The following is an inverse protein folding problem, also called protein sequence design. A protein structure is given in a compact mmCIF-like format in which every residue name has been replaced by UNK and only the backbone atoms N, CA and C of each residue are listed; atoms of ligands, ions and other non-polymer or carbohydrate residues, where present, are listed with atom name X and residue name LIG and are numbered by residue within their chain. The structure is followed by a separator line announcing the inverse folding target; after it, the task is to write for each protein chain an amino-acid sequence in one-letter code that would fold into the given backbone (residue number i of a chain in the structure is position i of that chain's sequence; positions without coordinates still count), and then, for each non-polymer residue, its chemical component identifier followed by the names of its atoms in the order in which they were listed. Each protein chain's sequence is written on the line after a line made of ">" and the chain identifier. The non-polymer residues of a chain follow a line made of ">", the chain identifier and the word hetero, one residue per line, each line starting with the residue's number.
data_IF_773844058204
#
_entry.id   IF_773844058204
#
_cell.length_a   1.000
_cell.length_b   1.000
_cell.length_c   1.000
_cell.angle_alpha   90.00
_cell.angle_beta   90.00
_cell.angle_gamma   90.00
#
_symmetry.space_group_name_H-M   'P 1'
#
loop_
_entity.id
_entity.type
_entity.pdbx_description
1 polymer ?
#
# COMPACT_ATOMS: atom_id res chain seq x y z
N UNK A 1 26.72 -22.66 -13.32
CA UNK A 1 26.57 -21.07 -13.39
C UNK A 1 25.52 -21.48 -14.58
N UNK A 2 25.63 -21.85 -15.81
CA UNK A 2 25.01 -21.57 -17.04
C UNK A 2 23.40 -22.94 -16.72
N UNK A 3 23.52 -23.51 -16.06
CA UNK A 3 21.53 -23.90 -15.72
C UNK A 3 20.74 -22.92 -14.85
N UNK A 4 21.63 -22.01 -14.06
CA UNK A 4 20.72 -21.33 -13.37
C UNK A 4 20.24 -19.86 -14.36
N UNK A 5 21.37 -19.84 -14.85
CA UNK A 5 21.00 -18.51 -16.20
C UNK A 5 20.01 -19.05 -17.18
N UNK A 6 20.08 -20.24 -17.42
CA UNK A 6 19.07 -20.68 -18.57
C UNK A 6 17.98 -20.64 -17.52
N UNK A 7 17.72 -21.15 -16.52
CA UNK A 7 16.35 -21.56 -15.30
C UNK A 7 15.78 -20.02 -15.67
N UNK A 8 16.18 -19.25 -15.22
CA UNK A 8 16.18 -17.59 -15.06
C UNK A 8 15.78 -17.08 -16.68
N UNK A 9 16.17 -17.10 -17.84
CA UNK A 9 15.69 -17.18 -19.28
C UNK A 9 14.47 -17.86 -19.59
N UNK A 10 14.05 -18.77 -18.91
CA UNK A 10 12.92 -19.75 -19.01
C UNK A 10 11.63 -18.92 -18.28
N UNK A 11 12.36 -18.95 -17.07
CA UNK A 11 11.11 -18.79 -16.06
C UNK A 11 10.66 -17.06 -16.63
N UNK A 12 11.50 -15.87 -16.99
CA UNK A 12 11.35 -14.54 -17.53
C UNK A 12 10.48 -14.73 -18.90
N UNK A 13 10.50 -15.24 -19.59
CA UNK A 13 9.87 -16.05 -21.32
C UNK A 13 8.49 -16.31 -20.60
N UNK A 14 8.48 -16.94 -19.49
CA UNK A 14 7.03 -17.81 -19.38
C UNK A 14 6.26 -16.35 -18.55
N UNK A 15 6.70 -15.51 -17.77
CA UNK A 15 6.14 -14.51 -17.26
C UNK A 15 6.01 -13.34 -18.35
N UNK A 16 6.21 -12.98 -19.48
CA UNK A 16 6.25 -12.58 -20.82
C UNK A 16 5.01 -12.90 -21.41
N UNK A 17 4.81 -13.88 -21.69
CA UNK A 17 3.64 -15.14 -22.58
C UNK A 17 2.84 -14.64 -21.24
N UNK A 18 2.56 -15.35 -20.36
CA UNK A 18 1.58 -14.88 -19.62
C UNK A 18 1.06 -13.75 -19.39
N UNK A 19 1.99 -12.32 -19.42
CA UNK A 19 1.41 -10.97 -19.14
C UNK A 19 1.20 -10.48 -20.47
N UNK A 20 1.37 -11.06 -21.95
CA UNK A 20 1.09 -10.70 -22.67
C UNK A 20 -0.68 -11.35 -23.23
N UNK A 21 -0.63 -12.58 -22.63
CA UNK A 21 -1.94 -13.42 -22.83
C UNK A 21 -2.84 -12.72 -21.60
N UNK A 22 -2.76 -12.01 -20.71
CA UNK A 22 -3.52 -11.17 -19.78
C UNK A 22 -3.73 -9.89 -20.20
N UNK A 23 -2.81 -9.08 -21.10
CA UNK A 23 -2.70 -7.94 -21.95
C UNK A 23 -3.76 -8.36 -23.20
N UNK A 24 -4.05 -8.92 -23.99
CA UNK A 24 -4.96 -9.69 -25.00
C UNK A 24 -6.44 -9.95 -24.37
N UNK A 25 -6.14 -10.66 -23.43
CA UNK A 25 -7.77 -11.06 -22.86
C UNK A 25 -8.57 -9.48 -22.31
N UNK A 26 -7.59 -8.66 -22.11
CA UNK A 26 -8.03 -7.52 -21.15
C UNK A 26 -8.29 -6.34 -22.39
N UNK A 27 -7.75 -6.35 -23.67
CA UNK A 27 -8.17 -5.93 -24.85
C UNK A 27 -9.44 -6.51 -25.35
N UNK A 28 -9.47 -7.55 -25.51
CA UNK A 28 -10.43 -8.30 -25.91
C UNK A 28 -12.17 -7.89 -24.96
N UNK A 29 -12.12 -8.13 -23.59
CA UNK A 29 -13.02 -7.70 -22.94
C UNK A 29 -13.29 -6.23 -23.26
N UNK A 30 -12.10 -5.12 -23.21
CA UNK A 30 -12.45 -3.69 -23.64
C UNK A 30 -13.44 -3.68 -24.74
N UNK A 31 -13.15 -4.39 -25.79
CA UNK A 31 -13.84 -4.62 -27.23
C UNK A 31 -15.28 -4.76 -27.30
N UNK A 32 -15.30 -6.09 -26.23
CA UNK A 32 -16.86 -6.52 -26.20
C UNK A 32 -17.41 -5.31 -25.16
N UNK A 33 -16.82 -4.82 -24.21
CA UNK A 33 -17.62 -4.02 -23.88
C UNK A 33 -17.96 -2.12 -24.04
N UNK A 34 -16.89 -2.36 -24.93
CA UNK A 34 -17.39 -1.15 -26.34
C UNK A 34 -18.63 -1.34 -27.13
N UNK A 35 -18.59 -2.25 -27.87
CA UNK A 35 -19.69 -2.34 -28.82
C UNK A 35 -20.97 -3.19 -28.11
N UNK A 36 -20.96 -3.28 -26.76
CA UNK A 36 -22.12 -3.33 -25.90
C UNK A 36 -22.45 -1.62 -25.41
N UNK A 37 -21.76 -0.96 -25.04
CA UNK A 37 -21.53 0.39 -25.18
C UNK A 37 -22.38 1.11 -26.32
N UNK A 38 -21.85 0.61 -27.16
CA UNK A 38 -22.20 1.42 -28.74
C UNK A 38 -24.26 1.05 -28.87
N UNK A 39 -23.84 -0.54 -28.54
CA UNK A 39 -25.15 -1.01 -28.46
C UNK A 39 -26.48 -0.59 -27.63
N UNK A 40 -25.93 0.42 -26.40
CA UNK A 40 -26.83 1.07 -25.07
C UNK A 40 -27.00 2.66 -25.51
N UNK A 41 -26.22 3.14 -26.87
CA UNK A 41 -25.98 4.25 -26.87
C UNK A 41 -27.29 4.98 -27.77
N UNK A 42 -28.21 4.15 -28.51
CA UNK A 42 -29.14 4.64 -29.08
C UNK A 42 -30.53 5.76 -28.07
N UNK A 43 -29.89 5.54 -27.04
CA UNK A 43 -30.40 6.20 -26.00
C UNK A 43 -29.73 7.81 -25.56
N UNK A 44 -28.91 7.90 -26.49
CA UNK A 44 -28.29 9.14 -25.89
C UNK A 44 -28.72 10.43 -26.84
N UNK A 45 -29.18 9.58 -28.64
CA UNK A 45 -29.55 10.41 -29.48
C UNK A 45 -30.68 11.13 -28.96
N UNK A 46 -31.96 10.87 -28.00
CA UNK A 46 -32.80 11.29 -27.30
C UNK A 46 -32.38 12.52 -25.92
N UNK A 47 -30.77 12.36 -25.43
CA UNK A 47 -30.54 13.15 -24.30
C UNK A 47 -30.72 14.79 -24.95
N UNK A 48 -30.14 14.97 -26.33
CA UNK A 48 -30.06 16.58 -26.72
C UNK A 48 -31.94 16.63 -26.66
N UNK A 49 -32.60 16.00 -26.79
CA UNK A 49 -34.28 16.42 -26.60
C UNK A 49 -34.68 16.27 -25.69
N UNK A 50 -34.40 15.48 -24.80
CA UNK A 50 -34.97 15.73 -23.38
C UNK A 50 -33.86 17.06 -22.74
N UNK A 51 -32.79 17.83 -22.49
CA UNK A 51 -32.01 18.64 -22.40
C UNK A 51 -32.81 20.04 -23.01
N UNK A 52 -33.28 20.17 -24.20
CA UNK A 52 -33.89 21.19 -25.12
C UNK A 52 -35.27 21.22 -24.23
N UNK A 53 -35.74 20.10 -24.21
CA UNK A 53 -37.29 19.77 -23.30
C UNK A 53 -37.47 20.20 -21.95
N UNK A 54 -35.87 21.07 -20.91
CA UNK A 54 -35.82 21.61 -19.81
C UNK A 54 -36.13 20.43 -18.84
N UNK A 55 -36.34 18.99 -19.47
CA UNK A 55 -36.31 17.98 -17.72
C UNK A 55 -35.08 17.69 -17.52
N UNK A 56 -34.52 18.55 -16.81
CA UNK A 56 -32.96 18.13 -16.52
C UNK A 56 -32.78 16.72 -15.52
N UNK A 57 -34.03 16.42 -14.69
CA UNK A 57 -34.00 15.36 -14.08
C UNK A 57 -33.72 13.92 -14.69
N UNK A 58 -34.47 13.95 -15.59
CA UNK A 58 -34.45 12.62 -17.03
C UNK A 58 -32.64 12.41 -17.39
N UNK A 59 -32.81 13.75 -17.91
CA UNK A 59 -30.90 14.01 -18.53
C UNK A 59 -30.04 13.52 -17.89
N UNK A 60 -29.95 13.67 -15.91
CA UNK A 60 -29.40 13.73 -15.21
C UNK A 60 -29.53 11.37 -15.01
N UNK A 61 -30.53 11.21 -15.02
CA UNK A 61 -30.79 9.25 -15.13
C UNK A 61 -29.90 8.94 -16.22
N UNK A 62 -30.67 9.40 -17.55
CA UNK A 62 -29.82 8.90 -18.69
C UNK A 62 -28.30 9.41 -18.35
N UNK A 63 -27.90 9.94 -17.82
CA UNK A 63 -26.18 10.30 -18.25
C UNK A 63 -26.19 9.35 -17.24
N UNK A 64 -26.73 9.15 -15.57
CA UNK A 64 -25.88 7.86 -15.19
C UNK A 64 -26.05 6.29 -15.08
N UNK A 65 -27.31 6.32 -16.36
CA UNK A 65 -27.23 4.84 -17.09
C UNK A 65 -26.14 4.31 -18.03
N UNK A 66 -25.31 5.61 -18.25
CA UNK A 66 -24.35 5.76 -19.44
C UNK A 66 -23.21 5.43 -18.70
N UNK A 67 -22.69 6.57 -17.75
CA UNK A 67 -21.34 6.40 -16.81
C UNK A 67 -21.40 5.16 -16.14
N UNK A 68 -22.71 4.27 -15.48
CA UNK A 68 -22.57 3.69 -14.39
C UNK A 68 -21.91 2.34 -14.79
N UNK A 69 -22.03 1.32 -16.07
CA UNK A 69 -21.64 0.44 -16.87
C UNK A 69 -20.30 1.10 -17.21
N UNK A 70 -19.84 1.83 -17.55
CA UNK A 70 -18.38 2.59 -18.14
C UNK A 70 -17.31 2.44 -16.59
N UNK A 71 -17.78 3.21 -15.54
CA UNK A 71 -16.70 3.53 -14.48
C UNK A 71 -16.97 2.01 -13.72
N UNK A 72 -17.66 0.99 -13.55
CA UNK A 72 -17.61 -0.59 -13.29
C UNK A 72 -16.80 -1.21 -14.05
N UNK A 73 -16.48 -0.86 -15.22
CA UNK A 73 -15.62 -1.87 -16.17
C UNK A 73 -13.96 -1.41 -15.82
N UNK A 74 -14.01 0.12 -15.33
CA UNK A 74 -12.57 0.64 -15.28
C UNK A 74 -11.95 -0.33 -13.58
N UNK A 75 -12.82 -0.58 -12.70
CA UNK A 75 -12.81 -1.36 -11.57
C UNK A 75 -11.73 -2.41 -11.87
N UNK A 76 -12.76 -3.47 -12.59
CA UNK A 76 -12.68 -4.50 -13.13
C UNK A 76 -10.88 -4.80 -13.76
N UNK A 77 -10.67 -3.26 -14.81
CA UNK A 77 -9.66 -3.42 -15.80
C UNK A 77 -7.88 -3.01 -14.05
N UNK A 78 -8.86 -2.15 -13.25
CA UNK A 78 -7.92 -1.61 -12.45
C UNK A 78 -7.14 -2.90 -11.28
N UNK A 79 -8.12 -3.57 -11.04
CA UNK A 79 -8.15 -4.97 -10.05
C UNK A 79 -7.22 -6.05 -11.16
N UNK A 80 -7.40 -6.05 -12.03
CA UNK A 80 -6.59 -6.80 -13.03
C UNK A 80 -5.10 -6.41 -12.94
N UNK A 81 -4.93 -5.13 -13.24
CA UNK A 81 -3.59 -4.65 -13.64
C UNK A 81 -3.14 -4.58 -12.05
N UNK A 82 -3.57 -4.61 -10.79
CA UNK A 82 -3.49 -4.66 -9.72
C UNK A 82 -2.77 -6.00 -9.61
N UNK A 83 -3.13 -7.15 -9.44
CA UNK A 83 -3.19 -8.36 -9.77
C UNK A 83 -1.55 -8.64 -10.43
N UNK A 84 -1.56 -8.70 -11.72
CA UNK A 84 -0.47 -8.96 -12.66
C UNK A 84 1.17 -7.86 -12.23
N UNK A 85 0.70 -6.67 -11.80
CA UNK A 85 2.03 -5.99 -11.16
C UNK A 85 2.74 -6.19 -9.78
N UNK A 86 1.97 -7.20 -9.24
CA UNK A 86 2.70 -7.79 -7.46
C UNK A 86 2.92 -6.09 -6.89
N UNK A 87 2.26 -5.11 -7.50
CA UNK A 87 2.42 -3.85 -6.91
C UNK A 87 0.94 -3.21 -6.08
N UNK A 88 0.43 -3.98 -5.25
CA UNK A 88 -0.73 -3.09 -4.93
C UNK A 88 -0.41 -2.26 -3.95
N UNK A 89 -0.03 -1.10 -5.32
CA UNK A 89 0.00 -0.32 -4.73
C UNK A 89 -1.36 0.13 -3.66
N UNK A 90 -0.76 0.30 -2.52
CA UNK A 90 -1.70 0.00 -1.29
C UNK A 90 -3.14 -0.44 -1.74
N UNK A 91 -3.60 -1.28 -1.31
CA UNK A 91 -5.36 -2.01 -1.23
C UNK A 91 -6.24 -0.74 -1.69
N UNK A 92 -6.04 0.25 -0.57
CA UNK A 92 -7.14 1.46 -0.33
C UNK A 92 -6.64 2.42 -1.93
N UNK A 93 -5.63 2.53 -2.54
CA UNK A 93 -5.73 3.13 -3.62
C UNK A 93 -6.88 2.65 -4.61
N UNK A 94 -7.34 1.28 -5.26
CA UNK A 94 -8.24 0.79 -5.34
C UNK A 94 -9.55 0.75 -4.34
N UNK A 95 -9.72 0.92 -3.30
CA UNK A 95 -10.56 0.75 -2.79
C UNK A 95 -11.67 2.36 -3.09
N UNK A 96 -10.58 3.20 -2.75
CA UNK A 96 -10.59 5.07 -2.66
C UNK A 96 -11.30 5.15 -4.16
N UNK A 97 -11.05 4.91 -5.46
CA UNK A 97 -11.36 4.58 -6.88
C UNK A 97 -12.59 3.69 -6.55
N UNK A 98 -12.67 2.70 -6.33
CA UNK A 98 -14.39 1.75 -6.40
C UNK A 98 -15.21 2.57 -5.39
N UNK A 99 -14.75 3.44 -4.05
CA UNK A 99 -16.09 4.35 -3.30
C UNK A 99 -16.16 5.48 -4.10
N UNK A 100 -15.03 6.13 -4.85
CA UNK A 100 -15.42 7.48 -5.86
C UNK A 100 -16.22 7.20 -6.76
N UNK A 101 -16.29 6.17 -7.45
CA UNK A 101 -17.29 5.81 -8.68
C UNK A 101 -18.65 5.08 -8.13
N UNK A 102 -18.53 4.46 -6.55
CA UNK A 102 -19.95 4.11 -6.03
C UNK A 102 -20.62 5.60 -5.86
N UNK A 103 -20.07 6.47 -5.44
CA UNK A 103 -20.82 8.00 -5.07
C UNK A 103 -21.00 8.57 -6.10
N UNK A 104 -20.69 8.46 -7.26
CA UNK A 104 -21.18 9.06 -8.86
C UNK A 104 -22.76 8.20 -9.16
N UNK A 105 -22.24 6.74 -8.70
CA UNK A 105 -23.64 5.90 -9.53
C UNK A 105 -24.51 5.75 -8.72
N UNK A 106 -23.99 6.38 -7.05
CA UNK A 106 -25.60 5.82 -5.98
C UNK A 106 -26.14 7.41 -6.22
N UNK A 107 -26.79 8.22 -6.99
CA UNK A 107 -27.31 8.79 -7.32
C UNK A 107 -28.58 8.48 -6.29
N UNK A 108 -29.38 9.15 -5.39
CA UNK A 108 -30.18 9.98 -5.09
C UNK A 108 -30.14 10.16 -3.64
N UNK A 109 -29.70 9.13 -2.70
CA UNK A 109 -29.82 9.35 -1.10
C UNK A 109 -28.40 9.41 -0.40
N UNK A 110 -28.13 10.79 -0.52
CA UNK A 110 -26.61 11.40 0.39
C UNK A 110 -26.31 10.39 1.38
N UNK A 111 -27.56 9.99 1.94
CA UNK A 111 -27.43 8.72 3.41
C UNK A 111 -26.69 7.19 3.66
N UNK A 112 -26.90 6.96 2.21
CA UNK A 112 -25.90 5.72 1.62
C UNK A 112 -24.25 5.86 1.37
N UNK A 113 -24.49 7.29 0.64
CA UNK A 113 -22.64 7.91 0.14
C UNK A 113 -22.16 7.82 1.17
N UNK A 114 -22.75 8.53 2.73
CA UNK A 114 -22.19 8.96 3.55
C UNK A 114 -22.06 7.77 4.66
N UNK A 115 -22.79 6.39 4.49
CA UNK A 115 -22.35 5.17 5.35
C UNK A 115 -21.44 4.74 4.40
N UNK A 116 -21.31 4.91 3.27
CA UNK A 116 -20.09 4.03 2.33
C UNK A 116 -18.22 4.76 3.12
N UNK A 117 -18.87 6.95 2.76
CA UNK A 117 -17.23 7.47 3.20
C UNK A 117 -17.12 6.61 4.62
N UNK A 118 -17.74 7.00 5.79
CA UNK A 118 -17.66 6.89 6.61
C UNK A 118 -17.35 5.07 7.08
N UNK A 119 -17.80 4.15 6.34
CA UNK A 119 -17.12 2.76 6.70
C UNK A 119 -15.74 3.05 6.12
N UNK A 120 -15.62 3.52 5.16
CA UNK A 120 -13.91 3.64 4.10
C UNK A 120 -12.88 4.22 5.42
N UNK A 121 -13.94 5.59 5.92
CA UNK A 121 -12.52 6.28 7.31
C UNK A 121 -12.60 5.22 8.57
N UNK A 122 -13.37 4.64 8.53
CA UNK A 122 -13.12 3.19 9.66
C UNK A 122 -12.11 2.40 9.12
N UNK A 123 -12.09 1.69 8.19
CA UNK A 123 -11.18 0.24 7.51
C UNK A 123 -9.37 1.80 7.64
N UNK A 124 -9.36 2.69 7.03
CA UNK A 124 -8.31 3.60 6.88
C UNK A 124 -7.65 3.83 8.93
N UNK A 125 -8.54 4.05 9.92
CA UNK A 125 -8.19 4.01 10.95
C UNK A 125 -7.71 2.71 11.68
N UNK A 126 -8.98 1.75 10.93
CA UNK A 126 -8.14 -0.13 11.64
C UNK A 126 -6.56 -0.22 10.70
N UNK A 127 -5.90 0.18 9.65
CA UNK A 127 -4.50 0.15 9.42
C UNK A 127 -4.00 0.66 10.32
N UNK A 128 -4.43 2.06 10.05
CA UNK A 128 -3.19 2.75 10.30
C UNK A 128 -2.79 2.52 12.00
N UNK A 129 -4.08 2.16 12.52
CA UNK A 129 -3.88 2.05 14.29
C UNK A 129 -3.35 0.32 15.04
N UNK A 130 -3.98 -0.22 14.14
CA UNK A 130 -3.62 -1.84 14.34
C UNK A 130 -2.88 -2.55 13.55
N UNK A 131 -2.21 -2.18 12.61
CA UNK A 131 -1.44 -2.76 12.12
C UNK A 131 0.16 -2.90 12.39
N UNK A 132 0.55 -1.43 12.73
CA UNK A 132 1.89 -1.02 13.79
C UNK A 132 2.02 -1.58 14.84
N UNK A 133 1.57 -3.03 15.68
CA UNK A 133 1.46 -3.04 17.01
C UNK A 133 2.18 -4.69 16.44
N UNK A 134 2.15 -5.60 15.91
CA UNK A 134 2.73 -6.73 16.09
C UNK A 134 3.87 -7.02 14.88
N UNK A 135 5.25 -6.73 15.47
CA UNK A 135 6.87 -7.52 15.02
C UNK A 135 6.44 -9.03 15.98
N UNK A 136 6.52 -9.56 15.33
CA UNK A 136 6.39 -11.15 15.94
C UNK A 136 7.88 -11.33 16.88
N UNK A 137 7.80 -12.00 18.30
CA UNK A 137 8.65 -12.42 19.03
C UNK A 137 9.88 -12.65 18.24
N UNK A 138 11.42 -12.63 18.20
CA UNK A 138 12.51 -12.76 17.87
C UNK A 138 12.73 -12.65 16.60
N UNK A 139 11.89 -11.60 15.97
CA UNK A 139 12.07 -10.51 14.70
C UNK A 139 13.06 -9.57 14.93
N UNK A 140 14.31 -9.97 14.01
CA UNK A 140 14.97 -8.44 13.83
C UNK A 140 14.65 -7.69 13.18
N UNK A 141 14.54 -6.30 13.39
CA UNK A 141 14.41 -5.19 12.67
C UNK A 141 15.51 -4.90 12.29
N UNK A 142 15.57 -4.18 11.35
CA UNK A 142 17.13 -3.46 10.64
C UNK A 142 16.75 -1.84 10.27
N UNK A 143 17.42 -1.00 11.22
CA UNK A 143 16.63 0.25 11.60
C UNK A 143 18.05 1.43 10.99
N UNK A 144 17.40 2.21 10.58
CA UNK A 144 18.45 3.65 10.91
C UNK A 144 18.87 4.07 12.59
N UNK A 145 20.01 4.24 13.40
CA UNK A 145 20.38 4.28 14.75
C UNK A 145 19.93 5.69 15.49
N UNK A 146 19.32 6.70 14.10
CA UNK A 146 18.92 7.87 14.21
C UNK A 146 17.37 7.95 14.51
N UNK A 147 16.25 6.66 14.95
CA UNK A 147 15.30 6.76 15.83
C UNK A 147 15.52 7.32 16.87
N UNK A 148 14.01 8.03 17.25
CA UNK A 148 13.59 8.21 18.82
C UNK A 148 14.10 6.76 19.98
N UNK A 149 14.31 6.74 21.21
CA UNK A 149 14.29 6.09 21.63
C UNK A 149 12.57 5.66 21.96
N UNK A 150 11.89 6.67 21.84
CA UNK A 150 10.44 6.72 21.89
C UNK A 150 9.43 5.70 21.10
N UNK A 151 10.30 6.10 19.93
CA UNK A 151 9.18 5.69 18.27
C UNK A 151 9.94 4.23 18.22
N UNK A 152 11.26 3.77 19.14
CA UNK A 152 11.30 2.40 19.32
C UNK A 152 10.47 1.47 19.80
N UNK A 153 10.25 2.42 21.49
CA UNK A 153 9.96 1.36 22.37
C UNK A 153 8.47 1.06 21.82
N UNK A 154 7.75 2.42 20.88
CA UNK A 154 6.65 1.67 19.94
C UNK A 154 6.85 0.95 19.04
N UNK A 155 7.44 1.08 18.45
CA UNK A 155 7.77 0.01 17.08
C UNK A 155 7.84 -1.34 17.68
N UNK A 156 8.55 -1.35 18.90
CA UNK A 156 9.27 -3.18 19.19
C UNK A 156 8.29 -3.26 20.11
N UNK A 157 7.13 -2.73 21.30
CA UNK A 157 6.69 -3.03 22.28
C UNK A 157 7.76 -3.61 23.25
N UNK A 158 8.81 -2.29 23.60
CA UNK A 158 10.13 -2.66 24.62
C UNK A 158 10.04 -1.21 25.55
N UNK A 159 10.73 -1.91 26.65
CA UNK A 159 10.62 -0.23 27.70
C UNK A 159 12.07 -0.22 28.18
N UNK A 160 12.77 0.52 26.81
CA UNK A 160 14.20 0.96 27.33
C UNK A 160 14.21 1.91 28.24
N UNK A 161 14.66 2.22 29.78
CA UNK A 161 14.93 3.27 29.81
C UNK A 161 15.16 4.58 29.83
N UNK A 162 14.13 5.80 30.14
CA UNK A 162 13.73 7.05 28.76
C UNK A 162 14.74 7.93 29.42
N UNK A 163 15.60 8.42 28.42
CA UNK A 163 16.16 9.86 28.61
C UNK A 163 15.34 10.62 27.58
N UNK A 164 14.22 11.60 27.60
CA UNK A 164 13.56 12.18 26.78
C UNK A 164 14.46 13.11 25.73
N UNK A 165 14.13 12.80 24.61
CA UNK A 165 14.52 13.53 22.97
C UNK A 165 16.38 13.03 22.80
N UNK A 166 16.27 11.58 23.41
CA UNK A 166 17.42 11.13 22.67
C UNK A 166 17.29 10.05 21.53
N UNK A 167 18.40 9.89 20.80
CA UNK A 167 18.64 9.51 19.31
C UNK A 167 19.05 7.65 19.88
N UNK A 168 18.75 6.61 19.34
CA UNK A 168 19.19 5.82 19.77
C UNK A 168 20.33 5.12 19.89
N UNK A 169 20.93 6.19 18.96
CA UNK A 169 22.52 6.61 18.38
C UNK A 169 23.20 6.64 19.87
N UNK A 170 22.75 7.77 20.04
CA UNK A 170 23.58 8.36 21.71
C UNK A 170 23.54 7.62 22.98
N UNK A 171 22.05 6.54 22.73
CA UNK A 171 22.02 6.19 23.75
C UNK A 171 23.29 4.65 23.63
N UNK A 172 23.41 4.39 22.52
CA UNK A 172 24.18 2.92 21.76
C UNK A 172 26.04 3.63 22.16
N UNK A 173 26.06 4.71 22.05
CA UNK A 173 27.41 5.52 22.13
C UNK A 173 27.91 5.57 23.60
N UNK A 174 26.96 6.34 24.72
CA UNK A 174 26.91 6.55 26.15
C UNK A 174 27.23 5.19 26.36
N UNK A 175 26.55 3.55 26.23
CA UNK A 175 26.60 2.63 27.29
C UNK A 175 28.07 1.90 26.57
N UNK A 176 28.32 1.93 24.90
CA UNK A 176 29.64 1.82 24.65
C UNK A 176 30.67 2.53 25.50
N UNK A 177 30.66 3.55 25.97
CA UNK A 177 31.96 4.26 26.26
C UNK A 177 31.24 4.12 28.04
N UNK A 178 30.75 3.89 28.66
CA UNK A 178 30.40 3.51 29.73
C UNK A 178 30.58 1.91 29.98
N UNK A 179 30.83 1.01 29.50
CA UNK A 179 31.46 -0.27 29.22
C UNK A 179 32.60 -0.51 28.39
N UNK A 180 33.35 0.69 28.00
CA UNK A 180 34.58 0.29 27.66
C UNK A 180 34.76 -0.54 25.59
N UNK A 181 33.60 -0.54 26.07
CA UNK A 181 33.45 -1.11 24.07
C UNK A 181 33.67 -0.26 22.92
N UNK A 182 34.24 -0.73 21.55
CA UNK A 182 34.47 -0.22 20.91
C UNK A 182 33.78 -0.52 19.86
N UNK A 183 32.89 0.38 19.44
CA UNK A 183 31.87 0.36 18.04
C UNK A 183 32.28 -0.06 16.59
N UNK A 184 32.58 -1.62 16.36
CA UNK A 184 32.60 -2.18 15.42
C UNK A 184 31.22 -3.24 14.71
N UNK A 185 31.60 -3.38 13.52
CA UNK A 185 30.79 -3.98 12.25
C UNK A 185 30.92 -5.44 13.36
N UNK A 186 29.33 -5.75 13.61
CA UNK A 186 29.26 -7.29 13.63
C UNK A 186 29.25 -7.23 15.51
N UNK A 187 29.32 -6.20 16.15
CA UNK A 187 29.39 -6.18 17.95
C UNK A 187 27.48 -6.45 18.14
N UNK A 188 27.70 -6.77 18.93
CA UNK A 188 26.32 -7.27 20.17
C UNK A 188 26.79 -6.30 21.30
N UNK A 189 25.64 -5.40 21.63
CA UNK A 189 24.93 -5.04 22.83
C UNK A 189 23.79 -5.06 23.27
N UNK A 190 23.77 -5.78 24.34
CA UNK A 190 22.75 -6.10 25.23
C UNK A 190 22.17 -4.79 26.17
N UNK A 191 21.37 -4.15 25.89
CA UNK A 191 20.45 -2.76 26.59
C UNK A 191 19.32 -3.53 27.19
N UNK A 192 18.97 -3.13 27.90
CA UNK A 192 17.54 -3.78 29.08
C UNK A 192 16.87 -5.14 28.34
N UNK A 193 15.68 -5.03 27.43
CA UNK A 193 15.05 -6.10 26.79
C UNK A 193 15.01 -6.36 25.41
N UNK A 194 16.42 -5.54 24.85
CA UNK A 194 16.51 -5.56 22.88
C UNK A 194 17.78 -5.61 23.36
N UNK A 195 18.44 -6.80 22.66
CA UNK A 195 20.03 -6.95 21.88
C UNK A 195 19.90 -6.24 20.36
N UNK A 196 20.89 -4.93 20.46
CA UNK A 196 21.35 -4.47 19.06
C UNK A 196 22.62 -5.22 18.97
N UNK A 197 22.58 -5.28 17.24
CA UNK A 197 23.89 -6.13 16.34
C UNK A 197 23.88 -4.64 15.37
N UNK A 198 25.30 -4.21 15.39
CA UNK A 198 25.83 -3.07 14.68
C UNK A 198 26.48 -3.54 13.52
N UNK A 199 25.45 -3.30 12.11
CA UNK A 199 25.52 -4.08 11.11
C UNK A 199 26.65 -2.82 10.67
N UNK A 200 26.53 -2.03 10.72
CA UNK A 200 27.67 -0.73 9.75
C UNK A 200 28.17 0.21 10.68
N UNK A 201 28.91 0.59 10.26
CA UNK A 201 29.84 1.82 11.11
C UNK A 201 30.20 3.35 10.03
N UNK A 202 30.17 4.49 10.03
CA UNK A 202 30.84 5.31 9.12
C UNK A 202 32.25 5.66 9.28
N UNK A 203 32.92 6.28 8.69
CA UNK A 203 33.94 6.69 8.70
C UNK A 203 34.89 7.57 9.86
N UNK A 204 33.86 8.20 10.77
CA UNK A 204 33.64 8.46 12.21
C UNK A 204 33.47 7.25 13.50
N UNK A 205 33.34 6.27 12.97
CA UNK A 205 33.06 5.22 14.00
C UNK A 205 31.86 5.35 14.57
N UNK A 206 30.78 5.98 14.00
CA UNK A 206 29.54 6.03 14.26
C UNK A 206 28.55 4.43 13.70
N UNK A 207 27.18 3.99 14.06
CA UNK A 207 26.89 3.11 13.72
C UNK A 207 25.78 4.00 12.28
N UNK A 208 25.67 3.08 11.14
CA UNK A 208 24.94 3.89 10.01
C UNK A 208 23.70 2.66 10.02
N UNK A 209 23.86 1.15 10.67
CA UNK A 209 22.67 0.46 10.23
C UNK A 209 23.28 -0.40 11.38
N UNK A 210 22.21 -0.37 12.44
CA UNK A 210 21.62 -1.74 13.31
C UNK A 210 20.55 -2.03 13.37
N UNK A 211 20.53 -3.76 13.64
CA UNK A 211 19.74 -5.08 13.75
C UNK A 211 19.09 -4.70 15.19
N UNK A 212 18.27 -4.39 15.86
CA UNK A 212 17.38 -4.28 16.84
C UNK A 212 16.44 -5.90 17.01
N UNK A 213 16.99 -6.66 18.28
CA UNK A 213 16.36 -8.36 18.19
C UNK A 213 15.73 -7.97 19.50
N UNK A 214 14.40 -8.17 19.67
CA UNK A 214 13.69 -7.75 21.14
C UNK A 214 14.40 -9.46 21.75
N UNK A 215 14.27 -8.84 22.96
CA UNK A 215 14.91 -10.73 23.61
C UNK A 215 14.16 -11.05 24.96
N UNK A 216 12.98 -10.08 25.50
CA UNK A 216 11.65 -10.57 26.11
C UNK A 216 10.61 -10.27 25.19
#
# INVERSE_FOLDING_TARGET
>A
MVFIKKMENFLLKIADIFLVAITLALLVISIVLFVEFLITSPHLIHIEEIILSGHIKDATESLKELISPLLMFVIVIELIIMLIKHQPRIVFDVLLIAIAREIIIAGHDFKDVLLGVLSLLILFLIRKFLILKSVPRGTAIIIDPYITVEALNEMLDVHIPFEEEKYLVDLIERVAKERGIVLKKHRTLDIANVKIEILDVDEKGKPILIRVIKTA
#
